data_IF_291211523179
#
_entry.id   IF_291211523179
#
_cell.length_a   1.000
_cell.length_b   1.000
_cell.length_c   1.000
_cell.angle_alpha   90.00
_cell.angle_beta   90.00
_cell.angle_gamma   90.00
#
_symmetry.space_group_name_H-M   'P 1'
#
loop_
_entity.id
_entity.type
_entity.pdbx_description
1 polymer ?
#
# COMPACT_ATOMS: atom_id res chain seq x y z
N UNK A 1 -26.01 22.77 -15.38
CA UNK A 1 -26.27 21.53 -14.58
C UNK A 1 -24.84 21.31 -14.00
N UNK A 2 -24.91 21.41 -12.69
CA UNK A 2 -23.66 21.14 -11.66
C UNK A 2 -23.46 19.75 -11.54
N UNK A 3 -23.06 18.86 -12.53
CA UNK A 3 -22.97 17.58 -12.54
C UNK A 3 -21.98 17.35 -11.30
N UNK A 4 -22.46 16.92 -9.86
CA UNK A 4 -22.08 16.76 -8.77
C UNK A 4 -20.28 15.47 -8.57
N UNK A 5 -19.37 15.86 -9.37
CA UNK A 5 -18.78 14.92 -9.78
C UNK A 5 -17.70 14.91 -8.69
N UNK A 6 -18.02 13.79 -7.55
CA UNK A 6 -16.76 13.07 -6.51
C UNK A 6 -15.52 13.69 -6.76
N UNK A 7 -14.83 14.22 -5.93
CA UNK A 7 -13.48 14.58 -6.16
C UNK A 7 -12.83 13.53 -5.20
N UNK A 8 -13.41 12.81 -4.30
CA UNK A 8 -12.99 11.91 -3.28
C UNK A 8 -13.78 10.73 -2.89
N UNK A 9 -13.44 9.71 -2.21
CA UNK A 9 -14.08 8.73 -1.31
C UNK A 9 -15.12 10.02 -0.33
N UNK A 10 -16.43 9.55 -0.10
CA UNK A 10 -17.06 10.63 1.15
C UNK A 10 -16.81 10.32 2.11
N UNK A 11 -16.84 11.00 3.64
CA UNK A 11 -15.96 10.90 4.29
C UNK A 11 -16.67 10.01 5.44
N UNK A 12 -18.15 10.26 5.01
CA UNK A 12 -19.25 9.14 5.78
C UNK A 12 -18.94 7.69 5.40
N UNK A 13 -17.96 7.06 4.30
CA UNK A 13 -17.73 5.78 4.38
C UNK A 13 -16.70 5.20 5.62
N UNK A 14 -15.49 5.79 6.01
CA UNK A 14 -15.04 5.70 7.13
C UNK A 14 -15.57 5.39 8.65
N UNK A 15 -16.92 5.90 8.11
CA UNK A 15 -18.27 5.28 9.54
C UNK A 15 -17.75 3.54 9.48
N UNK A 16 -18.11 3.08 8.50
CA UNK A 16 -18.10 1.61 8.35
C UNK A 16 -16.84 0.50 8.96
N UNK A 17 -15.46 1.60 8.89
CA UNK A 17 -14.32 0.97 9.65
C UNK A 17 -14.28 1.56 10.84
N UNK A 18 -14.83 2.23 11.28
CA UNK A 18 -15.05 3.38 12.62
C UNK A 18 -16.02 1.73 13.77
N UNK A 19 -16.73 1.65 12.94
CA UNK A 19 -18.01 0.38 13.14
C UNK A 19 -17.62 -1.09 13.23
N UNK A 20 -16.43 -1.23 12.56
CA UNK A 20 -15.43 -2.27 12.53
C UNK A 20 -14.79 -2.54 13.80
N UNK A 21 -14.10 -1.48 13.80
CA UNK A 21 -13.09 -1.08 15.12
C UNK A 21 -13.94 -1.28 16.49
N UNK A 22 -15.22 -0.94 16.27
CA UNK A 22 -16.04 -0.84 17.86
C UNK A 22 -16.47 -2.13 17.80
N UNK A 23 -16.92 -2.94 16.71
CA UNK A 23 -17.36 -3.93 17.18
C UNK A 23 -16.28 -5.29 18.08
N UNK A 24 -15.03 -4.90 16.98
CA UNK A 24 -13.91 -5.72 17.72
C UNK A 24 -13.42 -5.06 19.25
N UNK A 25 -13.75 -3.88 19.18
CA UNK A 25 -13.59 -3.76 21.05
C UNK A 25 -14.40 -3.95 21.84
N UNK A 26 -15.75 -4.01 21.27
CA UNK A 26 -16.78 -4.24 22.07
C UNK A 26 -16.84 -6.07 22.20
N UNK A 27 -16.45 -6.45 21.52
CA UNK A 27 -16.15 -8.25 21.32
C UNK A 27 -15.24 -8.46 22.54
N UNK A 28 -13.87 -7.52 22.60
CA UNK A 28 -13.09 -8.03 23.73
C UNK A 28 -13.43 -7.13 24.78
N UNK A 29 -14.62 -6.68 25.34
CA UNK A 29 -15.16 -5.82 26.53
C UNK A 29 -16.07 -6.95 26.98
N UNK A 30 -16.96 -7.59 25.91
CA UNK A 30 -17.70 -8.52 26.23
C UNK A 30 -17.49 -10.15 26.76
N UNK A 31 -16.41 -10.86 25.87
CA UNK A 31 -15.59 -11.66 26.13
C UNK A 31 -14.25 -11.70 27.10
N UNK A 32 -14.30 -11.10 27.80
CA UNK A 32 -13.08 -10.55 28.46
C UNK A 32 -12.35 -11.78 29.27
N UNK A 33 -13.50 -11.92 29.60
CA UNK A 33 -13.22 -13.92 30.57
C UNK A 33 -13.07 -15.16 29.70
N UNK A 34 -13.36 -14.66 28.41
CA UNK A 34 -12.41 -16.02 27.32
C UNK A 34 -10.97 -15.67 27.18
N UNK A 35 -10.45 -14.36 27.35
CA UNK A 35 -9.27 -13.72 27.08
C UNK A 35 -8.33 -14.64 28.07
N UNK A 36 -7.23 -15.21 27.31
CA UNK A 36 -6.07 -15.64 28.27
C UNK A 36 -5.22 -14.75 29.02
N UNK A 37 -4.81 -14.88 30.15
CA UNK A 37 -3.96 -14.52 31.13
C UNK A 37 -2.74 -14.07 30.63
N UNK A 38 -2.10 -14.81 29.84
CA UNK A 38 -1.03 -14.30 28.90
C UNK A 38 -0.96 -14.22 27.88
N UNK A 39 -1.01 -13.19 27.14
CA UNK A 39 -1.11 -12.84 25.45
C UNK A 39 0.14 -12.85 25.10
N UNK A 40 0.81 -13.72 23.60
CA UNK A 40 1.88 -13.58 22.82
C UNK A 40 1.80 -12.02 22.14
N UNK A 41 2.68 -11.59 22.74
CA UNK A 41 3.36 -9.94 22.08
C UNK A 41 4.22 -9.65 20.84
N UNK A 42 4.93 -10.90 21.16
CA UNK A 42 5.78 -10.94 19.84
C UNK A 42 6.08 -12.28 19.09
N UNK A 43 5.85 -12.76 18.18
CA UNK A 43 6.30 -13.86 17.39
C UNK A 43 8.00 -13.68 16.47
N UNK A 44 8.27 -14.92 16.38
CA UNK A 44 9.87 -14.81 16.34
C UNK A 44 9.11 -14.95 14.33
N UNK A 45 10.92 -15.20 13.97
CA UNK A 45 10.53 -15.59 12.06
C UNK A 45 9.82 -16.88 11.21
N UNK A 46 9.75 -17.41 12.20
CA UNK A 46 8.50 -19.02 11.88
C UNK A 46 7.65 -18.99 13.30
N UNK A 47 7.12 -17.40 13.12
CA UNK A 47 5.46 -17.20 13.37
C UNK A 47 4.75 -18.33 14.68
N UNK A 48 6.40 -18.39 15.63
CA UNK A 48 6.01 -19.20 16.81
C UNK A 48 6.11 -17.67 17.93
N UNK A 49 5.22 -17.75 19.44
CA UNK A 49 5.47 -17.03 20.10
C UNK A 49 6.19 -17.49 20.88
N UNK A 50 7.30 -15.98 21.09
CA UNK A 50 8.47 -16.19 21.62
C UNK A 50 8.69 -15.01 22.98
N UNK A 51 7.53 -14.00 23.10
CA UNK A 51 7.46 -13.22 24.11
C UNK A 51 5.69 -12.97 24.58
N UNK A 52 5.71 -12.85 25.93
CA UNK A 52 4.51 -12.70 26.59
C UNK A 52 4.41 -11.50 27.43
N UNK A 53 3.00 -11.07 27.15
CA UNK A 53 2.80 -9.87 28.51
C UNK A 53 1.52 -10.92 29.20
N UNK A 54 1.24 -9.98 30.44
CA UNK A 54 -0.06 -10.14 31.22
C UNK A 54 -0.92 -10.06 30.62
N UNK A 55 -2.51 -10.04 30.76
CA UNK A 55 -3.26 -9.62 30.47
C UNK A 55 -4.11 -8.43 30.87
N UNK A 56 -4.20 -7.48 30.03
CA UNK A 56 -4.03 -5.89 30.68
C UNK A 56 -4.84 -5.29 29.43
N UNK A 57 -5.81 -3.90 29.70
CA UNK A 57 -6.21 -3.04 28.77
C UNK A 57 -5.07 -2.39 27.74
N UNK A 58 -3.81 -2.16 28.33
CA UNK A 58 -2.91 -2.07 27.00
C UNK A 58 -2.78 -3.26 26.12
N UNK A 59 -1.87 -4.64 26.31
CA UNK A 59 -2.65 -5.62 25.33
C UNK A 59 -3.13 -6.34 24.80
N UNK A 60 -4.83 -5.93 25.16
CA UNK A 60 -6.05 -6.66 24.58
C UNK A 60 -6.38 -5.42 23.80
N UNK A 61 -6.28 -4.01 24.07
CA UNK A 61 -6.74 -3.38 23.11
C UNK A 61 -5.78 -2.40 22.06
N UNK A 62 -4.38 -3.00 22.32
CA UNK A 62 -3.59 -2.35 21.57
C UNK A 62 -3.40 -2.20 19.97
N UNK A 63 -4.60 -3.46 19.17
CA UNK A 63 -4.66 -3.58 18.05
C UNK A 63 -5.70 -2.40 17.85
N UNK A 64 -6.89 -1.91 18.62
CA UNK A 64 -7.59 -1.16 18.50
C UNK A 64 -6.80 0.56 18.49
N UNK A 65 -6.20 0.26 18.96
CA UNK A 65 -5.26 1.85 19.51
C UNK A 65 -4.73 1.71 17.67
N UNK A 66 -3.34 1.07 17.22
CA UNK A 66 -3.17 0.89 15.83
C UNK A 66 -4.11 1.16 14.98
N UNK A 67 -5.34 -0.18 14.85
CA UNK A 67 -6.30 0.35 13.87
C UNK A 67 -6.82 1.85 13.95
N UNK A 68 -7.18 2.63 15.09
CA UNK A 68 -7.43 4.22 14.77
C UNK A 68 -6.55 5.40 14.84
N UNK A 69 -5.19 4.52 14.94
CA UNK A 69 -3.98 5.72 14.33
C UNK A 69 -3.89 5.02 13.10
N UNK A 70 -3.57 4.49 12.28
CA UNK A 70 -3.45 4.52 10.70
C UNK A 70 -4.78 4.44 10.22
N UNK A 71 -5.95 4.64 10.67
CA UNK A 71 -7.36 5.17 9.99
C UNK A 71 -7.25 7.00 10.00
N UNK A 72 -6.33 7.15 11.32
CA UNK A 72 -6.37 8.24 11.22
C UNK A 72 -5.13 9.17 9.88
N UNK A 73 -4.11 8.46 10.48
CA UNK A 73 -3.23 8.77 8.98
C UNK A 73 -3.70 8.61 7.58
N UNK A 74 -4.34 7.48 6.90
CA UNK A 74 -4.73 7.20 6.54
C UNK A 74 -6.22 8.85 5.58
N UNK A 75 -6.75 8.94 6.52
CA UNK A 75 -8.02 10.16 6.72
C UNK A 75 -6.98 11.49 6.26
N UNK A 76 -5.70 11.57 7.15
CA UNK A 76 -4.88 12.79 7.47
C UNK A 76 -4.18 12.51 5.58
N UNK A 77 -4.17 11.45 4.97
CA UNK A 77 -3.25 11.75 3.41
C UNK A 77 -4.48 12.31 2.87
N UNK A 78 -6.06 11.44 2.98
CA UNK A 78 -7.01 11.62 2.04
C UNK A 78 -7.48 13.26 2.20
N UNK A 79 -7.28 13.73 2.86
CA UNK A 79 -7.14 15.54 3.04
C UNK A 79 -6.33 15.81 2.43
N UNK A 80 -4.98 15.91 2.64
CA UNK A 80 -3.56 16.21 1.84
C UNK A 80 -3.91 16.04 0.42
N UNK A 81 -4.18 14.85 0.11
CA UNK A 81 -4.38 14.16 -1.35
C UNK A 81 -5.81 15.18 -2.37
N UNK A 82 -6.69 15.81 -1.16
CA UNK A 82 -7.54 16.93 -1.58
C UNK A 82 -7.34 18.18 -1.85
N UNK A 83 -6.52 18.73 -1.16
CA UNK A 83 -6.20 19.93 -0.41
C UNK A 83 -4.47 20.39 -1.19
N UNK A 84 -3.83 19.67 -1.85
CA UNK A 84 -2.69 19.62 -2.22
C UNK A 84 -2.68 20.10 -3.09
N UNK A 85 -1.87 21.93 -3.54
CA UNK A 85 -1.63 22.15 -4.95
C UNK A 85 -1.17 21.63 -6.18
N UNK A 86 -1.46 21.10 -6.67
CA UNK A 86 -0.70 20.38 -7.76
C UNK A 86 0.09 20.51 -8.38
N UNK A 87 1.34 20.77 -8.21
CA UNK A 87 2.30 21.61 -9.11
C UNK A 87 2.16 21.12 -10.92
N UNK A 88 0.79 21.99 -11.37
CA UNK A 88 0.68 22.28 -12.94
C UNK A 88 1.83 22.42 -13.74
N UNK A 89 2.49 21.39 -14.19
CA UNK A 89 2.75 21.64 -15.09
C UNK A 89 1.63 22.08 -16.30
N UNK A 90 2.08 22.88 -17.29
CA UNK A 90 0.78 23.30 -18.49
C UNK A 90 0.30 22.37 -18.68
N UNK A 91 0.22 20.99 -18.45
CA UNK A 91 -0.21 20.08 -19.05
C UNK A 91 -1.32 19.14 -18.16
N UNK A 92 -2.35 19.57 -17.63
CA UNK A 92 -3.37 18.65 -16.92
C UNK A 92 -4.46 19.45 -16.81
N UNK A 93 -5.55 18.82 -17.46
CA UNK A 93 -7.17 19.21 -17.40
C UNK A 93 -7.41 19.29 -15.98
N UNK A 94 -7.93 20.15 -15.93
CA UNK A 94 -9.45 20.18 -14.50
C UNK A 94 -10.07 18.89 -14.30
N UNK A 95 -10.56 18.16 -14.92
CA UNK A 95 -10.92 17.17 -15.15
C UNK A 95 -10.09 15.62 -14.50
N UNK A 96 -8.99 15.38 -15.17
CA UNK A 96 -8.10 14.33 -14.90
C UNK A 96 -7.39 14.81 -13.89
N UNK A 97 -7.11 16.08 -13.17
CA UNK A 97 -6.65 16.23 -11.93
C UNK A 97 -7.36 15.95 -11.32
N UNK A 98 -9.13 15.44 -11.45
CA UNK A 98 -10.08 15.45 -10.50
C UNK A 98 -10.18 13.92 -10.65
N UNK A 99 -9.82 13.63 -11.68
CA UNK A 99 -9.88 11.87 -11.46
C UNK A 99 -8.37 11.14 -10.81
N UNK A 100 -7.69 11.88 -10.95
CA UNK A 100 -6.35 11.89 -10.01
C UNK A 100 -6.87 11.66 -8.45
N UNK A 101 -6.78 12.63 -8.16
CA UNK A 101 -8.09 12.47 -6.62
C UNK A 101 -8.47 11.64 -6.27
N UNK A 102 -9.54 11.40 -6.98
CA UNK A 102 -10.77 10.00 -6.51
C UNK A 102 -10.11 8.70 -7.07
N UNK A 103 -8.94 8.26 -7.84
CA UNK A 103 -8.53 7.20 -7.54
C UNK A 103 -7.42 7.14 -6.33
N UNK A 104 -6.73 8.13 -5.89
CA UNK A 104 -5.82 7.92 -4.76
C UNK A 104 -6.75 8.24 -3.31
N UNK A 105 -7.60 8.76 -3.35
CA UNK A 105 -8.78 8.87 -2.65
C UNK A 105 -9.47 6.74 -2.26
N UNK A 106 -9.54 6.64 -3.35
CA UNK A 106 -10.12 5.31 -3.39
C UNK A 106 -9.25 4.18 -2.73
N UNK A 107 -7.61 4.10 -3.49
CA UNK A 107 -6.81 3.16 -2.81
C UNK A 107 -6.62 3.84 -1.44
N UNK A 108 -6.66 4.66 -0.87
CA UNK A 108 -6.10 4.93 0.43
C UNK A 108 -7.22 4.37 1.75
N UNK A 109 -8.21 4.60 0.78
CA UNK A 109 -9.88 3.95 1.83
C UNK A 109 -9.81 2.57 1.65
N UNK A 110 -9.12 1.72 0.04
CA UNK A 110 -9.05 0.47 0.07
C UNK A 110 -8.05 -0.14 1.06
N UNK A 111 -7.04 0.53 1.23
CA UNK A 111 -5.63 0.03 1.63
C UNK A 111 -6.23 0.36 3.41
N UNK A 112 -6.96 1.51 3.53
CA UNK A 112 -7.06 1.40 5.20
C UNK A 112 -8.17 0.59 5.60
N UNK A 113 -8.99 0.51 4.75
CA UNK A 113 -10.21 -0.77 4.93
C UNK A 113 -9.79 -2.36 5.33
N UNK A 114 -8.25 -2.39 4.33
CA UNK A 114 -7.55 -3.61 4.38
C UNK A 114 -6.92 -4.04 5.72
N UNK A 115 -6.39 -3.17 6.20
CA UNK A 115 -5.19 -2.78 7.04
C UNK A 115 -6.66 -3.18 8.52
N UNK A 116 -7.38 -2.17 8.47
CA UNK A 116 -8.53 -2.49 9.93
C UNK A 116 -9.13 -3.85 9.62
N UNK A 117 -9.34 -4.78 9.20
CA UNK A 117 -10.15 -6.19 9.05
C UNK A 117 -8.72 -6.90 9.07
N UNK A 118 -7.47 -6.80 8.45
CA UNK A 118 -6.21 -7.45 8.76
C UNK A 118 -5.52 -7.75 10.70
N UNK A 119 -6.11 -6.38 11.12
CA UNK A 119 -5.76 -6.16 12.82
C UNK A 119 -6.77 -6.53 13.42
N UNK A 120 -8.17 -6.93 12.79
CA UNK A 120 -9.15 -7.30 13.86
C UNK A 120 -9.27 -8.95 13.64
N UNK A 121 -8.43 -9.41 12.45
CA UNK A 121 -8.16 -10.49 12.90
C UNK A 121 -7.31 -10.90 13.17
N UNK A 122 -5.70 -10.58 13.62
CA UNK A 122 -5.04 -10.35 14.03
C UNK A 122 -5.02 -10.55 16.17
N UNK A 123 -5.93 -9.27 15.81
CA UNK A 123 -6.54 -9.36 17.43
C UNK A 123 -7.31 -10.65 17.64
N UNK A 124 -8.58 -11.17 16.86
CA UNK A 124 -8.95 -12.21 17.23
C UNK A 124 -8.29 -13.87 17.36
N UNK A 125 -7.20 -13.59 16.49
CA UNK A 125 -6.29 -14.95 16.28
C UNK A 125 -5.75 -14.83 18.15
N UNK A 126 -5.02 -13.14 18.14
CA UNK A 126 -4.24 -13.26 19.59
C UNK A 126 -5.20 -13.29 21.12
N UNK A 127 -6.40 -13.20 20.73
CA UNK A 127 -7.62 -13.23 22.14
C UNK A 127 -8.07 -14.21 22.22
N UNK A 128 -8.78 -14.75 20.88
CA UNK A 128 -9.73 -16.02 20.90
C UNK A 128 -9.09 -17.15 20.68
N UNK A 129 -7.40 -17.36 19.98
CA UNK A 129 -6.94 -18.57 19.15
C UNK A 129 -7.69 -18.73 17.95
N UNK A 130 -8.45 -17.81 17.19
CA UNK A 130 -8.57 -17.66 15.41
C UNK A 130 -7.72 -18.35 15.00
N UNK A 131 -7.58 -19.35 13.96
CA UNK A 131 -7.05 -20.00 12.53
C UNK A 131 -5.96 -19.45 12.72
N UNK A 132 -4.57 -19.72 12.99
CA UNK A 132 -3.12 -19.13 12.25
C UNK A 132 -2.39 -19.38 11.40
N UNK A 133 -3.24 -20.41 10.16
CA UNK A 133 -2.44 -21.00 8.96
C UNK A 133 -3.33 -19.68 8.28
N UNK A 134 -5.01 -19.46 8.33
CA UNK A 134 -5.75 -18.17 7.78
C UNK A 134 -4.41 -16.92 7.95
N UNK A 135 -4.36 -16.99 9.30
CA UNK A 135 -3.62 -15.28 9.56
C UNK A 135 -2.42 -15.72 8.68
N UNK A 136 -1.72 -16.49 8.55
CA UNK A 136 -0.35 -16.61 7.70
C UNK A 136 -0.93 -16.35 6.29
N UNK A 137 -1.72 -16.95 5.69
CA UNK A 137 -2.52 -16.73 4.53
C UNK A 137 -3.08 -15.13 4.19
N UNK A 138 -3.87 -15.01 5.22
CA UNK A 138 -4.16 -13.72 5.14
C UNK A 138 -3.24 -12.41 5.01
N UNK A 139 -2.15 -12.57 5.76
CA UNK A 139 -0.57 -12.39 5.74
C UNK A 139 -0.01 -11.78 4.19
N UNK A 140 -0.25 -13.54 3.83
CA UNK A 140 0.21 -13.11 2.64
C UNK A 140 -0.65 -12.82 1.58
N UNK A 141 -2.11 -12.58 1.80
CA UNK A 141 -2.84 -11.89 0.56
C UNK A 141 -2.67 -10.16 1.26
N UNK A 142 -2.72 -9.86 2.33
CA UNK A 142 -2.50 -8.61 2.32
C UNK A 142 -1.36 -8.07 1.77
N UNK A 143 -0.06 -8.60 1.64
CA UNK A 143 1.21 -7.72 1.08
C UNK A 143 0.58 -8.35 -0.47
N UNK A 144 0.11 -8.97 -1.08
CA UNK A 144 -0.47 -8.83 -2.30
C UNK A 144 -0.88 -7.87 -2.98
N UNK A 145 -2.24 -7.70 -2.08
CA UNK A 145 -3.41 -7.02 -2.74
C UNK A 145 -3.07 -4.97 -2.62
N UNK A 146 -1.58 -4.97 -0.95
CA UNK A 146 -0.99 -3.63 -1.31
C UNK A 146 0.01 -3.59 -2.58
N UNK A 147 0.45 -4.54 -2.65
CA UNK A 147 1.32 -4.72 -4.08
C UNK A 147 0.69 -4.76 -5.32
N UNK A 148 -0.58 -5.31 -5.50
CA UNK A 148 -1.19 -5.09 -6.47
C UNK A 148 -2.32 -3.79 -6.51
N UNK A 149 -2.25 -3.31 -6.03
CA UNK A 149 -3.31 -1.92 -5.39
C UNK A 149 -2.30 -0.94 -6.14
N UNK A 150 -1.22 -0.83 -5.41
CA UNK A 150 -0.28 0.36 -5.64
C UNK A 150 0.16 -0.07 -6.97
N UNK A 151 0.76 -0.99 -7.95
CA UNK A 151 0.77 -1.16 -9.08
C UNK A 151 -0.41 -0.56 -10.25
N UNK A 152 -1.13 -1.32 -9.98
CA UNK A 152 -2.76 -0.75 -10.39
C UNK A 152 -2.73 0.36 -10.41
N UNK A 153 -2.97 1.70 -8.88
CA UNK A 153 -2.91 2.91 -9.13
C UNK A 153 -1.96 3.12 -9.57
N UNK A 154 -0.66 2.92 -10.07
CA UNK A 154 0.48 3.76 -10.69
C UNK A 154 0.34 3.61 -12.44
N UNK A 155 -0.16 2.44 -13.17
CA UNK A 155 -0.43 2.13 -14.08
C UNK A 155 -1.71 2.80 -14.64
N UNK A 156 -2.89 2.94 -13.42
CA UNK A 156 -3.79 3.95 -13.97
C UNK A 156 -3.72 5.27 -13.96
N UNK A 157 -3.10 5.97 -12.93
CA UNK A 157 -2.44 7.27 -12.64
C UNK A 157 -1.32 7.33 -14.53
N UNK A 158 -0.31 6.84 -14.92
CA UNK A 158 -0.22 6.94 -16.16
C UNK A 158 -0.74 6.92 -17.42
N UNK A 159 -1.78 5.91 -17.21
CA UNK A 159 -2.83 6.13 -18.32
C UNK A 159 -3.26 7.28 -18.52
N UNK A 160 -3.61 7.59 -17.09
CA UNK A 160 -4.47 9.30 -17.21
C UNK A 160 -3.91 10.28 -17.95
N UNK A 161 -2.38 10.07 -17.76
CA UNK A 161 -1.42 11.29 -18.47
C UNK A 161 -1.40 11.12 -19.66
N UNK A 162 -0.82 9.84 -20.05
CA UNK A 162 -0.30 9.24 -21.44
C UNK A 162 -1.55 9.72 -22.73
N UNK A 163 -2.93 9.83 -22.31
CA UNK A 163 -3.74 10.05 -22.67
C UNK A 163 -4.08 11.82 -23.03
N UNK A 164 -3.14 12.38 -22.21
CA UNK A 164 -2.99 13.71 -22.90
C UNK A 164 -1.82 14.11 -23.76
N UNK A 165 -0.57 13.17 -23.61
CA UNK A 165 0.44 13.63 -24.04
C UNK A 165 0.46 13.33 -25.65
N UNK A 166 -0.32 12.54 -26.48
CA UNK A 166 -0.76 12.19 -27.51
C UNK A 166 -0.83 13.19 -28.80
N UNK A 167 -1.11 14.40 -27.93
CA UNK A 167 -1.40 16.05 -28.76
C UNK A 167 0.11 16.12 -29.31
N UNK A 168 0.95 16.55 -28.17
CA UNK A 168 1.94 17.60 -28.35
C UNK A 168 3.56 17.17 -28.71
N UNK A 169 4.08 15.70 -28.51
CA UNK A 169 5.66 15.57 -28.84
C UNK A 169 5.68 14.07 -29.45
N UNK A 170 5.69 14.53 -30.47
CA UNK A 170 6.50 13.51 -31.64
C UNK A 170 7.76 13.40 -32.38
N UNK A 171 8.47 14.16 -31.08
CA UNK A 171 9.73 15.06 -31.35
C UNK A 171 10.95 13.98 -31.08
N UNK A 172 10.68 12.88 -30.11
CA UNK A 172 12.52 12.03 -30.06
C UNK A 172 12.27 10.29 -30.47
N UNK A 173 11.61 10.33 -31.74
CA UNK A 173 11.41 9.08 -32.33
C UNK A 173 13.02 8.35 -32.35
N UNK A 174 12.76 7.08 -31.60
CA UNK A 174 14.08 6.09 -31.24
C UNK A 174 14.09 5.59 -30.10
N UNK A 175 14.53 6.33 -28.88
CA UNK A 175 15.14 5.92 -27.60
C UNK A 175 14.09 5.67 -26.62
N UNK A 176 12.95 5.78 -26.75
CA UNK A 176 11.67 5.01 -26.04
C UNK A 176 11.20 3.79 -26.92
N UNK A 177 10.91 2.63 -25.65
CA UNK A 177 10.47 1.64 -26.24
C UNK A 177 9.00 1.54 -25.86
N UNK A 178 8.47 1.18 -26.68
CA UNK A 178 7.04 1.22 -26.51
C UNK A 178 6.28 0.70 -24.81
N UNK A 179 5.76 1.22 -23.79
CA UNK A 179 5.06 0.75 -22.30
C UNK A 179 6.32 1.96 -21.68
N UNK A 180 7.45 3.01 -21.97
CA UNK A 180 8.26 3.90 -21.14
C UNK A 180 9.41 3.06 -21.07
N UNK A 181 9.81 1.98 -21.42
CA UNK A 181 11.23 1.40 -21.39
C UNK A 181 12.29 2.20 -21.98
N UNK A 182 13.12 2.90 -21.55
CA UNK A 182 14.34 3.27 -22.02
C UNK A 182 15.09 2.66 -22.29
N UNK A 183 16.03 2.48 -23.64
CA UNK A 183 16.94 1.44 -24.12
C UNK A 183 18.13 2.31 -25.06
N UNK A 184 18.98 3.14 -24.80
CA UNK A 184 19.89 3.53 -25.01
C UNK A 184 21.63 3.12 -24.63
N UNK A 185 22.53 2.53 -25.63
CA UNK A 185 23.35 1.89 -25.28
C UNK A 185 24.72 3.09 -24.95
N UNK A 186 24.05 4.16 -26.40
CA UNK A 186 25.06 4.92 -26.39
C UNK A 186 24.87 6.16 -24.86
N UNK A 187 23.69 6.02 -24.10
CA UNK A 187 23.77 7.12 -22.74
C UNK A 187 24.48 5.99 -21.72
N UNK A 188 25.63 6.80 -21.02
CA UNK A 188 26.44 6.32 -20.41
C UNK A 188 25.13 6.34 -18.34
N UNK A 189 24.07 7.32 -18.28
CA UNK A 189 23.47 7.00 -17.35
C UNK A 189 23.10 5.98 -17.45
N UNK A 190 23.04 5.14 -16.17
CA UNK A 190 22.08 3.95 -15.51
C UNK A 190 20.83 4.57 -15.07
N UNK A 191 20.48 5.46 -14.40
CA UNK A 191 18.87 6.23 -13.81
C UNK A 191 19.04 7.40 -15.19
N UNK A 192 17.74 7.15 -16.02
CA UNK A 192 17.29 7.81 -16.49
C UNK A 192 15.99 9.03 -16.51
N UNK A 193 15.44 10.13 -16.31
CA UNK A 193 14.04 10.24 -15.97
C UNK A 193 13.72 10.07 -17.10
N UNK A 194 12.39 9.57 -16.02
CA UNK A 194 10.84 9.33 -17.12
C UNK A 194 10.59 9.94 -17.85
N UNK A 195 10.26 9.37 -19.13
CA UNK A 195 9.75 10.09 -20.18
C UNK A 195 8.21 10.47 -20.16
N UNK A 196 7.35 10.00 -19.09
CA UNK A 196 6.74 9.97 -18.51
C UNK A 196 6.47 9.67 -17.02
N UNK A 197 6.03 10.44 -15.87
CA UNK A 197 5.55 10.22 -14.49
C UNK A 197 6.72 10.74 -13.90
N UNK A 198 6.76 11.17 -12.21
CA UNK A 198 7.87 11.65 -11.53
C UNK A 198 9.32 10.54 -11.96
N UNK A 199 10.20 10.64 -11.28
CA UNK A 199 11.18 10.03 -10.61
C UNK A 199 11.80 9.60 -12.08
N UNK A 200 12.97 8.17 -11.66
CA UNK A 200 14.26 7.92 -12.38
C UNK A 200 13.30 6.79 -13.08
N UNK A 201 13.86 6.23 -13.92
CA UNK A 201 13.93 4.64 -14.85
C UNK A 201 15.43 4.35 -15.40
N UNK A 202 15.58 2.95 -15.16
CA UNK A 202 16.71 2.38 -15.63
C UNK A 202 17.15 2.11 -17.06
N UNK A 203 17.89 2.67 -17.86
CA UNK A 203 18.49 2.77 -18.89
C UNK A 203 18.78 1.24 -19.21
N UNK A 204 18.26 0.18 -20.11
CA UNK A 204 18.16 -1.44 -20.63
C UNK A 204 18.92 -1.04 -21.38
N UNK A 205 19.50 -0.73 -22.41
CA UNK A 205 20.77 -0.70 -22.82
C UNK A 205 22.50 -0.62 -22.61
N UNK A 206 22.26 -0.78 -20.74
CA UNK A 206 23.27 -0.62 -20.20
C UNK A 206 23.33 -2.05 -19.18
N UNK A 207 24.45 -3.12 -19.52
CA UNK A 207 24.33 -4.35 -18.28
C UNK A 207 24.18 -3.61 -16.87
N UNK A 208 24.96 -2.88 -16.31
CA UNK A 208 24.75 -1.92 -15.06
C UNK A 208 22.90 -1.97 -14.60
N UNK A 209 22.37 -1.48 -15.32
CA UNK A 209 20.99 -1.45 -15.51
C UNK A 209 20.21 -2.94 -14.93
N UNK A 210 20.48 -3.84 -15.74
CA UNK A 210 19.60 -5.24 -15.28
C UNK A 210 20.87 -5.83 -14.26
N UNK A 211 22.03 -5.41 -13.78
CA UNK A 211 22.63 -6.06 -12.59
C UNK A 211 21.73 -5.51 -11.31
N UNK A 212 21.25 -4.24 -11.50
CA UNK A 212 20.70 -3.46 -10.40
C UNK A 212 19.07 -4.38 -10.17
N UNK A 213 18.56 -4.47 -11.62
CA UNK A 213 17.11 -5.68 -11.37
C UNK A 213 17.19 -6.90 -10.56
N UNK A 214 18.99 -7.45 -11.15
CA UNK A 214 18.77 -8.84 -10.34
C UNK A 214 19.42 -8.64 -9.56
N UNK A 215 20.12 -7.72 -8.65
CA UNK A 215 19.91 -7.06 -7.00
C UNK A 215 18.70 -7.20 -6.47
N UNK A 216 18.06 -6.52 -6.85
CA UNK A 216 16.90 -6.34 -6.53
C UNK A 216 16.07 -7.66 -6.23
N UNK A 217 15.58 -8.27 -7.10
CA UNK A 217 15.38 -9.84 -7.04
C UNK A 217 15.88 -10.62 -6.35
N UNK A 218 17.41 -10.29 -6.42
CA UNK A 218 18.23 -11.65 -5.71
C UNK A 218 17.92 -11.64 -4.44
N UNK A 219 17.82 -10.33 -3.44
CA UNK A 219 18.14 -10.19 -2.23
C UNK A 219 16.77 -10.49 -1.19
N UNK A 220 15.30 -10.43 -1.76
CA UNK A 220 14.93 -11.36 -1.22
C UNK A 220 15.05 -12.77 -1.29
N UNK A 221 15.39 -13.71 -1.90
CA UNK A 221 16.15 -14.74 -2.39
C UNK A 221 17.13 -15.31 -1.58
N UNK A 222 17.94 -14.66 -1.21
CA UNK A 222 19.20 -14.66 -0.44
C UNK A 222 18.71 -14.60 0.79
N UNK A 223 17.79 -13.31 1.08
CA UNK A 223 17.13 -13.75 2.89
C UNK A 223 16.29 -14.91 2.96
N UNK A 224 15.41 -15.23 1.80
CA UNK A 224 15.00 -16.68 1.84
C UNK A 224 15.85 -17.96 2.48
N UNK A 225 16.40 -17.95 1.42
CA UNK A 225 17.98 -19.05 1.81
C UNK A 225 18.66 -19.07 2.59
N UNK A 226 18.97 -17.70 3.41
CA UNK A 226 19.89 -17.29 4.84
C UNK A 226 18.79 -18.19 5.81
N UNK A 227 18.05 -17.86 5.98
CA UNK A 227 16.80 -18.18 7.20
C UNK A 227 16.90 -19.18 6.95
N UNK A 228 16.49 -19.98 5.71
CA UNK A 228 16.10 -21.73 5.36
C UNK A 228 17.24 -22.74 5.80
N UNK A 229 18.17 -22.08 5.59
CA UNK A 229 19.78 -22.72 6.26
C UNK A 229 20.38 -22.33 7.75
N UNK A 230 19.97 -21.45 8.33
CA UNK A 230 19.89 -21.30 9.78
C UNK A 230 18.93 -21.91 10.86
N UNK A 231 17.63 -22.90 10.17
CA UNK A 231 17.06 -24.25 10.39
C UNK A 231 17.76 -24.82 10.75
#
# INVERSE_FOLDING_TARGET
MSTNHKQSVAPGWYLLQVALIAVSAISAVLLWDQIPDKLAVHYNITFHPDRYAAKGFGPVFLFNIVQLFLLAIMMGADYAVKHAKQQTGPEMTNEKSRQFRYANSVFLYGLSLLLVLYFSYVQATTLYGWSRPLLLIGTIALFLLIIGGLAFLIIYIRRLRLSQQSEGDLGEEGRWMAGGIYYNPQDPSIFVPKKYGIGWTLNFGRPMGWLVIATLFAIPFLIAGVVALME
#
